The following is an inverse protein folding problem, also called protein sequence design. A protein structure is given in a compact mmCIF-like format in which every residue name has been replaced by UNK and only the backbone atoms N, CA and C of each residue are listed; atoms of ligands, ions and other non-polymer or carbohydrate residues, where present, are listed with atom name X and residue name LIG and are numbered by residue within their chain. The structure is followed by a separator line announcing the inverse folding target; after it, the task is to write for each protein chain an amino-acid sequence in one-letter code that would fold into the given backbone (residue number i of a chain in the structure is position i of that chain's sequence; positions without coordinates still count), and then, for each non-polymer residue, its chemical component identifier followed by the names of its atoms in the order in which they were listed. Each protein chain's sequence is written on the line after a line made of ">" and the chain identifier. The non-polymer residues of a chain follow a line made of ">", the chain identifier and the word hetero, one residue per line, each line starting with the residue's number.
data_IF_092312983082
#
_entry.id   IF_092312983082
#
_cell.length_a   1.000
_cell.length_b   1.000
_cell.length_c   1.000
_cell.angle_alpha   90.00
_cell.angle_beta   90.00
_cell.angle_gamma   90.00
#
_symmetry.space_group_name_H-M   'P 1'
#
loop_
_entity.id
_entity.type
_entity.pdbx_description
1 polymer ?
#
# COMPACT_ATOMS: atom_id res chain seq x y z
N UNK A 1 30.05 -14.57 53.33
CA UNK A 1 30.54 -12.88 52.64
C UNK A 1 30.33 -13.46 51.13
N UNK A 2 29.42 -14.21 51.07
CA UNK A 2 29.34 -15.05 49.28
C UNK A 2 27.81 -14.98 48.60
N UNK A 3 27.10 -13.88 49.38
CA UNK A 3 25.66 -13.47 49.17
C UNK A 3 25.96 -12.55 47.21
N UNK A 4 26.75 -11.37 47.87
CA UNK A 4 26.72 -10.37 46.76
C UNK A 4 27.38 -10.69 45.40
N UNK A 5 28.30 -11.62 45.01
CA UNK A 5 29.25 -11.87 44.24
C UNK A 5 27.89 -12.26 43.10
N UNK A 6 26.71 -13.23 43.47
CA UNK A 6 25.84 -13.86 42.41
C UNK A 6 24.88 -12.77 42.00
N UNK A 7 24.83 -11.50 42.49
CA UNK A 7 23.83 -10.50 42.26
C UNK A 7 24.44 -9.39 41.02
N UNK A 8 26.28 -9.31 40.83
CA UNK A 8 26.44 -8.61 39.96
C UNK A 8 26.51 -9.19 38.41
N UNK A 9 26.90 -10.66 38.57
CA UNK A 9 26.85 -11.12 37.94
C UNK A 9 25.30 -11.51 36.67
N UNK A 10 24.23 -11.49 37.95
CA UNK A 10 22.91 -11.33 37.31
C UNK A 10 22.56 -9.96 36.43
N UNK A 11 23.31 -9.07 37.11
CA UNK A 11 23.10 -7.56 36.43
C UNK A 11 23.55 -7.31 35.78
N UNK A 12 24.61 -7.78 35.01
CA UNK A 12 25.60 -7.62 33.97
C UNK A 12 25.01 -8.69 32.74
N UNK A 13 24.28 -9.61 33.21
CA UNK A 13 23.33 -10.77 31.77
C UNK A 13 22.11 -9.46 31.27
N UNK A 14 21.82 -9.49 32.00
CA UNK A 14 20.27 -8.42 32.30
C UNK A 14 20.39 -7.14 31.27
N UNK A 15 21.82 -6.16 31.64
CA UNK A 15 22.16 -4.92 30.68
C UNK A 15 22.41 -5.07 29.62
N UNK A 16 23.19 -6.16 28.88
CA UNK A 16 23.41 -6.55 27.41
C UNK A 16 21.87 -7.26 26.47
N UNK A 17 21.03 -7.79 27.34
CA UNK A 17 19.94 -7.81 26.80
C UNK A 17 18.79 -6.71 26.29
N UNK A 18 18.97 -5.23 26.90
CA UNK A 18 18.58 -4.31 26.59
C UNK A 18 19.10 -3.48 24.84
N UNK A 19 20.28 -3.89 25.16
CA UNK A 19 20.78 -3.17 23.63
C UNK A 19 20.59 -3.55 22.12
N UNK A 20 20.00 -4.70 22.47
CA UNK A 20 19.65 -5.41 20.93
C UNK A 20 18.29 -4.96 20.27
N UNK A 21 17.02 -3.87 21.29
CA UNK A 21 16.19 -3.68 20.68
C UNK A 21 16.03 -2.63 20.12
N UNK A 22 17.17 -2.09 20.00
CA UNK A 22 17.53 -0.82 18.96
C UNK A 22 17.47 -0.50 17.35
N UNK A 23 17.82 -1.90 16.47
CA UNK A 23 17.29 -2.33 15.47
C UNK A 23 16.16 -2.91 14.39
N UNK A 24 14.82 -2.57 15.36
CA UNK A 24 13.72 -2.86 14.94
C UNK A 24 12.88 -2.09 14.58
N UNK A 25 13.05 -0.53 14.61
CA UNK A 25 12.10 0.48 14.47
C UNK A 25 12.35 1.38 13.32
N UNK A 26 13.24 0.99 12.71
CA UNK A 26 13.41 1.96 11.53
C UNK A 26 13.31 0.90 10.06
N UNK A 27 11.91 0.91 9.90
CA UNK A 27 11.13 0.85 8.41
C UNK A 27 11.78 0.08 7.56
N UNK A 28 12.10 -1.27 7.53
CA UNK A 28 12.80 -2.06 6.53
C UNK A 28 12.35 -2.39 5.42
N UNK A 29 11.06 -1.40 4.60
CA UNK A 29 10.18 -1.75 3.34
C UNK A 29 11.10 -2.71 2.48
N UNK A 30 12.19 -3.45 3.29
CA UNK A 30 12.75 -4.46 1.57
C UNK A 30 12.32 -5.02 0.48
N UNK A 31 10.53 -4.81 0.80
CA UNK A 31 10.10 -5.40 -0.08
C UNK A 31 8.93 -4.07 -1.29
N UNK A 32 9.92 -3.16 -1.05
CA UNK A 32 9.49 -2.12 -2.11
C UNK A 32 7.71 -2.16 -2.26
N UNK A 33 6.89 -2.10 -1.34
CA UNK A 33 5.58 -1.56 -1.47
C UNK A 33 4.85 -0.54 -1.77
N UNK A 34 4.42 -0.66 -2.75
CA UNK A 34 4.08 0.27 -3.63
C UNK A 34 3.08 1.78 -2.24
N UNK A 35 3.57 2.99 -2.31
CA UNK A 35 3.36 3.87 -1.56
C UNK A 35 1.14 4.02 -1.98
N UNK A 36 0.70 4.30 -1.02
CA UNK A 36 -0.83 4.74 -1.35
C UNK A 36 -0.86 5.69 -2.24
N UNK A 37 0.48 6.51 -1.93
CA UNK A 37 0.60 7.76 -3.04
C UNK A 37 0.56 7.42 -4.30
N UNK A 38 0.86 6.16 -4.67
CA UNK A 38 1.38 5.92 -6.44
C UNK A 38 0.12 5.36 -6.54
N UNK A 39 -1.13 5.49 -5.99
CA UNK A 39 -2.28 4.69 -6.69
C UNK A 39 -3.20 5.64 -7.03
N UNK A 40 -3.41 5.96 -8.17
CA UNK A 40 -5.00 6.39 -8.40
C UNK A 40 -6.06 6.85 -7.49
N UNK A 41 -6.65 7.71 -6.84
CA UNK A 41 -7.61 7.68 -5.83
C UNK A 41 -8.57 8.62 -6.38
N UNK A 42 -9.96 8.31 -6.12
CA UNK A 42 -11.35 9.05 -6.04
C UNK A 42 -11.02 10.07 -5.44
N UNK A 43 -12.40 11.33 -5.61
CA UNK A 43 -12.51 12.68 -4.77
C UNK A 43 -12.57 12.51 -3.27
N UNK A 44 -12.68 10.88 -2.70
CA UNK A 44 -13.22 10.49 -1.02
C UNK A 44 -11.27 10.01 -0.56
N UNK A 45 -10.48 9.78 -1.53
CA UNK A 45 -9.37 9.29 -1.44
C UNK A 45 -9.22 7.95 -1.70
N UNK A 46 -9.91 7.26 -1.81
CA UNK A 46 -10.72 5.39 -2.29
C UNK A 46 -9.67 5.67 -3.51
N UNK A 47 -9.03 4.34 -3.40
CA UNK A 47 -7.94 3.98 -4.37
C UNK A 47 -9.08 3.60 -5.72
N UNK A 48 -8.79 3.62 -7.20
CA UNK A 48 -9.00 3.12 -8.62
C UNK A 48 -9.38 2.02 -9.06
N UNK A 49 -10.07 0.88 -9.60
CA UNK A 49 -9.79 0.20 -9.46
C UNK A 49 -10.39 -0.62 -11.17
N UNK A 50 -9.59 -1.41 -12.03
CA UNK A 50 -10.10 -1.59 -13.60
C UNK A 50 -11.66 -2.35 -13.33
N UNK A 51 -11.99 -2.97 -14.30
CA UNK A 51 -13.60 -4.13 -13.89
C UNK A 51 -12.58 -5.40 -13.62
N UNK A 52 -11.79 -5.72 -13.66
CA UNK A 52 -11.06 -6.67 -13.10
C UNK A 52 -10.32 -6.75 -11.37
N UNK A 53 -10.88 -5.61 -10.93
CA UNK A 53 -9.94 -5.83 -10.03
C UNK A 53 -8.34 -5.13 -9.50
N UNK A 54 -8.37 -5.08 -10.79
CA UNK A 54 -6.79 -4.43 -10.52
C UNK A 54 -6.29 -2.68 -10.59
N UNK A 55 -5.62 -2.09 -9.39
CA UNK A 55 -5.30 -0.91 -8.86
C UNK A 55 -4.80 0.01 -10.15
N UNK A 56 -5.06 0.91 -10.15
CA UNK A 56 -4.48 1.58 -10.89
C UNK A 56 -3.72 2.38 -10.36
N UNK A 57 -2.12 2.54 -11.38
CA UNK A 57 -0.59 3.21 -10.52
C UNK A 57 -1.07 4.71 -11.24
N UNK A 58 -0.94 5.73 -10.30
CA UNK A 58 -0.70 7.44 -11.42
C UNK A 58 -0.13 7.33 -12.23
N UNK A 59 -0.05 7.79 -13.72
CA UNK A 59 0.58 7.96 -14.66
C UNK A 59 1.08 6.88 -15.64
N UNK A 60 0.35 5.31 -15.26
CA UNK A 60 0.56 4.20 -15.53
C UNK A 60 -0.26 4.20 -16.73
N UNK A 61 0.91 3.16 -17.72
CA UNK A 61 0.55 2.72 -18.82
C UNK A 61 -1.25 2.09 -19.40
N UNK A 62 -1.31 0.99 -18.26
CA UNK A 62 -2.66 0.49 -17.67
C UNK A 62 -3.51 1.55 -17.81
N UNK A 63 -3.49 2.30 -16.56
CA UNK A 63 -4.89 3.33 -16.88
C UNK A 63 -5.03 3.87 -17.90
N UNK A 64 -3.73 4.53 -18.85
CA UNK A 64 -4.00 5.37 -20.17
C UNK A 64 -4.53 4.38 -20.80
N UNK A 65 -4.52 3.20 -21.15
CA UNK A 65 -5.00 1.92 -22.25
C UNK A 65 -6.19 1.91 -22.13
N UNK A 66 -6.51 1.81 -20.81
CA UNK A 66 -7.67 1.33 -20.04
C UNK A 66 -9.17 2.36 -20.28
N UNK A 67 -8.67 3.63 -20.75
CA UNK A 67 -9.05 4.50 -20.66
C UNK A 67 -9.77 5.24 -22.01
N UNK A 68 -8.96 4.73 -22.73
CA UNK A 68 -8.60 4.47 -24.27
C UNK A 68 -9.56 3.35 -24.90
N UNK A 69 -9.52 2.27 -24.31
CA UNK A 69 -10.13 1.12 -24.92
C UNK A 69 -11.72 1.25 -24.13
N UNK A 70 -12.08 2.05 -23.37
CA UNK A 70 -13.53 2.58 -22.89
C UNK A 70 -14.00 3.93 -23.20
N UNK A 71 -12.91 4.26 -24.05
CA UNK A 71 -13.84 5.46 -24.40
C UNK A 71 -13.93 6.55 -23.26
N UNK A 72 -12.98 6.51 -22.22
CA UNK A 72 -13.43 7.20 -21.41
C UNK A 72 -12.22 8.65 -21.36
N UNK A 73 -12.79 9.88 -20.92
CA UNK A 73 -11.87 10.95 -20.19
C UNK A 73 -10.69 10.27 -19.44
N UNK A 74 -9.24 10.47 -19.99
CA UNK A 74 -8.28 10.41 -18.93
C UNK A 74 -8.30 10.81 -18.09
N UNK A 75 -8.10 10.25 -16.64
CA UNK A 75 -7.95 10.75 -15.24
C UNK A 75 -9.82 10.21 -14.93
N UNK A 76 -10.17 9.47 -15.99
CA UNK A 76 -11.76 8.89 -14.95
C UNK A 76 -11.51 8.17 -14.02
N UNK A 77 -12.03 8.41 -12.69
CA UNK A 77 -12.39 7.85 -11.49
C UNK A 77 -13.23 7.13 -11.28
N UNK A 78 -14.45 7.90 -12.06
CA UNK A 78 -15.96 7.64 -12.04
C UNK A 78 -16.77 6.80 -12.45
N UNK A 79 -16.93 5.89 -12.86
CA UNK A 79 -17.17 4.91 -13.92
C UNK A 79 -17.87 3.41 -13.42
N UNK A 80 -18.81 2.85 -14.37
CA UNK A 80 -19.52 1.17 -13.97
C UNK A 80 -19.01 0.25 -14.82
N UNK A 81 -18.60 -0.68 -13.91
CA UNK A 81 -18.16 -1.85 -14.85
C UNK A 81 -19.36 -2.67 -15.24
N UNK A 82 -19.70 -2.83 -16.73
CA UNK A 82 -20.67 -4.01 -17.16
C UNK A 82 -20.16 -4.82 -18.08
N UNK A 83 -20.52 -6.10 -18.17
CA UNK A 83 -19.82 -7.16 -18.87
C UNK A 83 -18.46 -6.94 -19.64
N UNK A 84 -17.61 -6.27 -18.37
CA UNK A 84 -16.15 -5.99 -18.18
C UNK A 84 -15.60 -4.70 -19.26
N UNK A 85 -16.72 -4.22 -19.19
CA UNK A 85 -16.30 -2.86 -19.88
C UNK A 85 -16.75 -1.70 -18.90
N UNK A 86 -16.08 -0.93 -19.14
CA UNK A 86 -16.25 0.41 -18.53
C UNK A 86 -17.27 1.62 -18.96
N UNK A 87 -18.20 2.38 -18.41
CA UNK A 87 -18.77 3.47 -18.66
C UNK A 87 -18.84 4.46 -18.10
N UNK A 88 -19.05 6.02 -18.50
CA UNK A 88 -19.54 6.65 -17.75
C UNK A 88 -20.87 6.62 -16.66
N UNK A 89 -21.09 6.94 -15.72
CA UNK A 89 -22.48 7.08 -15.03
C UNK A 89 -23.58 7.07 -16.21
N UNK A 90 -24.45 6.46 -16.40
CA UNK A 90 -25.56 6.51 -16.98
C UNK A 90 -25.32 6.65 -18.55
N UNK A 91 -24.62 5.85 -18.74
CA UNK A 91 -24.13 5.79 -20.14
C UNK A 91 -23.58 4.17 -20.56
N UNK A 92 -24.07 3.18 -19.49
CA UNK A 92 -23.94 2.09 -19.20
C UNK A 92 -24.68 1.41 -20.81
N UNK A 93 -24.91 0.55 -21.09
CA UNK A 93 -26.37 -0.05 -22.09
C UNK A 93 -27.52 -0.54 -21.34
N UNK A 94 -28.54 -0.50 -21.93
CA UNK A 94 -29.36 -0.91 -20.57
C UNK A 94 -29.92 -2.24 -21.28
#
# INVERSE_FOLDING_TARGET
>A
MMRFIFDIKYSLVLSSSILLTACSASNFDILGTPKSSDYLTDKNGNKVFDCRGRAFFKNSTHARIFWSDNNLPKGTTEFTCVDGKAYLKGKEPK
#
